data_IF_522470590917
#
_entry.id   IF_522470590917
#
_cell.length_a   1.000
_cell.length_b   1.000
_cell.length_c   1.000
_cell.angle_alpha   90.00
_cell.angle_beta   90.00
_cell.angle_gamma   90.00
#
_symmetry.space_group_name_H-M   'P 1'
#
loop_
_entity.id
_entity.type
_entity.pdbx_description
1 polymer ?
#
# COMPACT_ATOMS: atom_id res chain seq x y z
N UNK A 1 -5.74 -10.58 16.35
CA UNK A 1 -5.52 -9.38 15.93
C UNK A 1 -4.70 -9.46 14.62
N UNK A 2 -5.20 -8.64 13.24
CA UNK A 2 -4.58 -8.40 12.10
C UNK A 2 -3.59 -7.46 12.24
N UNK A 3 -2.43 -7.31 11.49
CA UNK A 3 -1.64 -5.97 11.37
C UNK A 3 -1.91 -6.05 9.58
N UNK A 4 -2.52 -4.89 9.34
CA UNK A 4 -3.18 -4.52 7.88
C UNK A 4 -2.92 -3.11 8.19
N UNK A 5 -1.78 -2.06 8.41
CA UNK A 5 -1.52 -0.86 8.41
C UNK A 5 -0.18 -0.90 8.11
N UNK A 6 0.28 -0.24 6.93
CA UNK A 6 1.86 -0.19 6.26
C UNK A 6 2.17 1.08 6.41
N UNK A 7 3.20 1.65 7.43
CA UNK A 7 3.63 2.81 7.64
C UNK A 7 4.93 2.96 6.56
N UNK A 8 4.35 4.03 5.94
CA UNK A 8 5.08 4.88 5.35
C UNK A 8 6.30 5.95 5.87
N UNK A 9 7.20 6.11 5.30
CA UNK A 9 7.95 6.05 4.20
C UNK A 9 8.76 4.84 3.89
N UNK A 10 8.39 4.03 5.69
CA UNK A 10 9.25 2.82 5.98
C UNK A 10 8.96 1.32 5.22
N UNK A 11 7.86 1.35 4.62
CA UNK A 11 7.09 0.12 3.81
C UNK A 11 6.95 -0.82 4.79
N UNK A 12 6.71 -0.57 6.22
CA UNK A 12 6.75 -1.52 7.55
C UNK A 12 5.01 -2.20 7.66
N UNK A 13 4.65 -3.06 7.91
CA UNK A 13 3.46 -3.75 8.57
C UNK A 13 3.41 -4.16 10.19
N UNK A 14 3.04 -2.51 10.87
CA UNK A 14 3.53 -2.85 12.13
C UNK A 14 1.88 -3.08 13.27
N UNK A 15 0.93 -2.41 12.75
CA UNK A 15 -0.11 -2.55 13.77
C UNK A 15 -1.70 -2.97 12.69
N UNK A 16 -2.52 -3.06 13.28
CA UNK A 16 -3.79 -2.85 12.96
C UNK A 16 -4.23 -1.30 13.06
N UNK A 17 -5.19 -1.15 12.16
CA UNK A 17 -6.18 0.16 11.83
C UNK A 17 -6.35 1.00 12.90
N UNK A 18 -6.79 -0.12 14.13
CA UNK A 18 -7.31 0.90 15.26
C UNK A 18 -6.44 0.87 16.69
N UNK A 19 -4.85 0.72 16.10
CA UNK A 19 -3.65 0.90 17.00
C UNK A 19 -2.76 2.18 16.31
N UNK A 20 -2.72 2.04 14.91
CA UNK A 20 -1.77 2.86 13.72
C UNK A 20 -1.91 4.42 14.15
N UNK A 21 -3.08 4.75 15.09
CA UNK A 21 -3.12 6.19 15.27
C UNK A 21 -2.19 6.54 16.10
N UNK A 22 -2.21 5.82 16.95
CA UNK A 22 -1.38 5.23 18.22
C UNK A 22 0.13 5.89 18.06
N UNK A 23 0.21 5.37 17.18
CA UNK A 23 1.76 4.81 16.84
C UNK A 23 2.46 6.14 16.08
N UNK A 24 3.92 7.00 16.11
CA UNK A 24 4.54 8.23 15.77
C UNK A 24 5.38 7.77 15.03
N UNK A 25 6.01 6.96 15.49
CA UNK A 25 7.71 6.17 14.55
C UNK A 25 7.21 4.61 14.37
N UNK A 26 7.92 4.07 13.61
CA UNK A 26 7.54 2.90 12.92
C UNK A 26 7.99 1.39 14.44
N UNK A 27 7.38 0.78 14.62
CA UNK A 27 7.68 -0.10 15.51
C UNK A 27 8.69 -1.06 15.12
N UNK A 28 9.06 -1.32 13.78
CA UNK A 28 10.10 -2.30 13.52
C UNK A 28 11.41 -1.21 13.23
N UNK A 29 11.35 0.47 12.81
CA UNK A 29 12.32 0.61 12.63
C UNK A 29 12.80 2.21 13.07
N UNK A 30 11.76 2.39 13.71
CA UNK A 30 11.47 3.41 14.10
C UNK A 30 11.99 4.94 13.42
N UNK A 31 11.52 4.60 12.69
CA UNK A 31 11.21 5.70 11.10
C UNK A 31 9.91 6.82 11.86
N UNK A 32 9.87 7.70 11.65
CA UNK A 32 8.95 8.50 11.90
C UNK A 32 7.73 7.96 10.58
N UNK A 33 6.53 7.94 11.19
CA UNK A 33 5.62 7.74 10.15
C UNK A 33 4.80 8.47 9.74
N UNK A 34 4.88 9.21 8.46
CA UNK A 34 4.39 10.30 7.48
C UNK A 34 3.22 10.07 7.37
N UNK A 35 2.68 8.90 6.58
CA UNK A 35 1.47 8.05 6.35
C UNK A 35 1.04 7.03 6.74
N UNK A 36 -0.19 6.46 6.38
CA UNK A 36 -0.53 5.14 6.69
C UNK A 36 -1.76 4.55 5.90
N UNK A 37 -1.17 3.55 5.54
CA UNK A 37 -1.89 2.95 4.68
C UNK A 37 -2.68 1.59 4.81
N UNK A 38 -3.99 1.34 5.21
CA UNK A 38 -4.45 -0.18 5.18
C UNK A 38 -4.22 -0.91 3.91
N UNK A 39 -4.08 -2.49 4.41
CA UNK A 39 -3.90 -3.15 3.24
C UNK A 39 -5.03 -3.65 3.57
N UNK A 40 -5.51 -3.64 2.25
CA UNK A 40 -6.84 -4.62 1.63
C UNK A 40 -6.56 -5.78 1.01
N UNK A 41 -7.28 -6.42 0.47
CA UNK A 41 -7.52 -7.71 -0.60
C UNK A 41 -7.13 -7.12 -1.60
N UNK A 42 -6.03 -8.20 -2.59
CA UNK A 42 -5.79 -7.93 -3.86
C UNK A 42 -7.29 -7.22 -4.84
N UNK A 43 -6.92 -6.39 -5.20
CA UNK A 43 -7.62 -6.31 -6.58
C UNK A 43 -7.76 -6.66 -7.62
N UNK A 44 -6.63 -8.06 -8.28
CA UNK A 44 -6.91 -8.65 -9.28
C UNK A 44 -6.92 -9.77 -8.96
N UNK A 45 -7.18 -10.42 -7.87
CA UNK A 45 -7.80 -11.66 -7.71
C UNK A 45 -9.06 -11.88 -6.79
N UNK A 46 -8.65 -11.30 -6.02
CA UNK A 46 -9.96 -10.89 -4.77
C UNK A 46 -9.60 -11.78 -3.93
N UNK A 47 -8.66 -12.45 -3.66
CA UNK A 47 -8.55 -13.80 -3.09
C UNK A 47 -7.45 -13.97 -1.95
N UNK A 48 -6.53 -13.11 -2.56
CA UNK A 48 -5.70 -12.86 -1.70
C UNK A 48 -5.24 -11.40 -1.33
N UNK A 49 -4.45 -11.36 0.00
CA UNK A 49 -4.19 -9.96 0.29
C UNK A 49 -2.78 -9.40 -0.32
N UNK A 50 -3.17 -8.16 -0.70
CA UNK A 50 -2.13 -7.19 -1.01
C UNK A 50 -0.87 -7.10 -0.42
N UNK A 51 0.22 -7.93 -1.13
CA UNK A 51 0.98 -7.97 -0.80
C UNK A 51 2.65 -7.15 -1.67
N UNK A 52 1.93 -6.47 -2.75
CA UNK A 52 3.29 -5.96 -3.39
C UNK A 52 3.30 -4.17 -2.85
N UNK A 53 3.90 -3.31 -2.87
CA UNK A 53 4.23 -2.54 -2.56
C UNK A 53 4.64 -1.68 -3.93
N UNK A 54 3.75 -0.75 -4.86
CA UNK A 54 4.23 -0.33 -5.68
C UNK A 54 5.13 1.16 -5.51
N UNK A 55 6.33 1.62 -5.97
CA UNK A 55 6.49 2.67 -5.64
C UNK A 55 6.73 3.95 -7.27
N UNK A 56 6.88 4.58 -7.13
CA UNK A 56 7.20 5.83 -5.83
C UNK A 56 5.66 6.05 -5.17
N UNK A 57 4.50 5.66 -5.65
CA UNK A 57 3.32 6.01 -5.19
C UNK A 57 3.14 5.85 -3.62
N UNK A 58 3.52 4.44 -3.18
CA UNK A 58 3.38 3.83 -1.91
C UNK A 58 2.36 3.11 -2.00
N UNK A 59 1.70 2.22 -2.91
CA UNK A 59 0.42 2.20 -2.54
C UNK A 59 0.43 0.78 -2.98
N UNK A 60 -0.41 -0.11 -2.24
CA UNK A 60 0.37 -1.59 -1.81
C UNK A 60 -1.44 -2.73 -1.95
N UNK A 61 -1.73 -3.13 -3.31
CA UNK A 61 -3.03 -3.35 -3.88
C UNK A 61 -2.89 -4.53 -4.38
N UNK A 62 -2.05 -4.99 -5.30
CA UNK A 62 -1.84 -6.37 -5.82
C UNK A 62 -0.95 -7.46 -4.79
N UNK A 63 -1.27 -8.75 -5.15
CA UNK A 63 -0.43 -9.93 -4.59
C UNK A 63 0.80 -10.40 -5.27
N UNK A 64 1.73 -11.17 -4.82
CA UNK A 64 2.56 -11.00 -5.43
C UNK A 64 2.69 -12.39 -6.26
N UNK A 65 1.62 -13.29 -6.10
CA UNK A 65 1.77 -14.51 -6.73
C UNK A 65 1.33 -14.39 -8.13
N UNK A 66 0.43 -13.18 -8.82
CA UNK A 66 0.48 -12.62 -10.28
C UNK A 66 1.56 -12.32 -11.23
N UNK A 67 2.49 -11.89 -10.19
CA UNK A 67 3.23 -10.67 -10.88
C UNK A 67 4.41 -11.65 -11.78
N UNK A 68 4.32 -12.82 -12.00
CA UNK A 68 5.39 -13.85 -12.86
C UNK A 68 4.89 -13.77 -14.64
N UNK A 69 3.22 -13.40 -14.45
CA UNK A 69 2.42 -13.63 -16.09
C UNK A 69 2.09 -12.62 -16.63
N UNK A 70 2.27 -10.89 -16.28
CA UNK A 70 1.82 -9.82 -17.33
C UNK A 70 2.90 -8.97 -16.75
N UNK A 71 3.86 -9.10 -17.76
CA UNK A 71 4.75 -7.59 -17.84
C UNK A 71 4.11 -6.33 -18.85
N UNK A 72 3.18 -5.78 -17.67
CA UNK A 72 2.74 -4.43 -17.89
C UNK A 72 2.34 -3.42 -16.45
N UNK A 73 3.69 -3.46 -15.82
CA UNK A 73 3.23 -2.68 -14.55
C UNK A 73 2.92 -1.24 -14.56
N UNK A 74 3.17 -0.80 -16.32
CA UNK A 74 2.64 1.28 -16.35
C UNK A 74 1.81 1.46 -16.17
N UNK A 75 0.81 1.02 -15.86
CA UNK A 75 -0.65 1.41 -15.44
C UNK A 75 -1.98 1.29 -14.95
N UNK A 76 -1.52 0.46 -14.16
CA UNK A 76 -2.24 -0.13 -13.09
C UNK A 76 -2.59 0.78 -11.63
N UNK A 77 -2.25 1.78 -11.78
CA UNK A 77 -2.70 2.72 -10.53
C UNK A 77 -3.60 3.31 -11.24
N UNK A 78 -4.16 3.23 -11.93
CA UNK A 78 -5.21 4.28 -12.89
C UNK A 78 -6.52 4.21 -12.88
N UNK A 79 -7.12 2.49 -12.20
CA UNK A 79 -7.92 2.29 -12.31
C UNK A 79 -8.61 1.72 -10.97
N UNK A 80 -8.55 2.87 -9.93
CA UNK A 80 -9.44 2.96 -8.73
C UNK A 80 -10.27 4.40 -8.58
N UNK A 81 -11.47 4.53 -9.35
CA UNK A 81 -12.31 5.47 -9.41
C UNK A 81 -12.03 6.46 -9.60
N UNK A 82 -12.32 7.30 -10.89
CA UNK A 82 -12.10 8.82 -10.76
C UNK A 82 -13.75 8.72 -10.06
N UNK A 83 -13.23 10.11 -9.01
CA UNK A 83 -13.84 11.44 -8.96
C UNK A 83 -13.61 11.48 -7.58
N UNK A 84 -12.95 13.18 -7.74
CA UNK A 84 -12.40 13.78 -6.12
C UNK A 84 -11.25 13.73 -5.58
N UNK A 85 -10.19 13.87 -6.07
CA UNK A 85 -9.44 14.74 -5.43
C UNK A 85 -7.80 14.55 -6.12
N UNK A 86 -7.16 15.41 -6.94
CA UNK A 86 -6.01 15.72 -7.40
C UNK A 86 -5.22 15.47 -6.24
N UNK A 87 -4.26 14.17 -6.48
CA UNK A 87 -2.68 14.34 -6.04
C UNK A 87 -1.81 13.38 -6.82
N UNK A 88 -1.24 14.08 -8.33
CA UNK A 88 0.08 13.68 -8.62
C UNK A 88 0.60 12.01 -8.73
N UNK A 89 0.40 11.52 -9.32
CA UNK A 89 1.61 10.55 -10.02
C UNK A 89 1.54 10.77 -11.60
N UNK A 90 1.70 12.16 -11.45
CA UNK A 90 2.12 12.65 -13.05
C UNK A 90 3.67 12.78 -12.82
N UNK A 91 4.62 11.71 -13.32
CA UNK A 91 6.28 12.35 -13.90
C UNK A 91 7.15 12.80 -13.16
N UNK A 92 8.11 12.07 -12.65
CA UNK A 92 9.54 12.65 -13.00
C UNK A 92 10.06 11.65 -13.58
#
# INVERSE_FOLDING_TARGET
>A
MKRDTLFLPCGHIATCSLCSPRVKKCLMCKEPVSSRLKIEECVVCSDKRASVLFKPCGHMCACDDEMSQRLTLKKWCFRQQAFFLKVICTEQ
#
